data_IF_546138036438
#
_entry.id   IF_546138036438
#
_cell.length_a   1.000
_cell.length_b   1.000
_cell.length_c   1.000
_cell.angle_alpha   90.00
_cell.angle_beta   90.00
_cell.angle_gamma   90.00
#
_symmetry.space_group_name_H-M   'P 1'
#
loop_
_entity.id
_entity.type
_entity.pdbx_description
1 polymer ?
#
# COMPACT_ATOMS: atom_id res chain seq x y z
N UNK A 1 -1.78 -36.06 6.54
CA UNK A 1 -2.20 -35.25 5.02
C UNK A 1 -1.93 -33.98 5.59
N UNK A 2 -1.26 -32.90 4.70
CA UNK A 2 -1.22 -31.78 5.10
C UNK A 2 -2.45 -31.14 4.21
N UNK A 3 -3.16 -30.24 5.07
CA UNK A 3 -4.83 -29.70 4.25
C UNK A 3 -4.08 -28.87 2.88
N UNK A 4 -5.12 -28.81 2.13
CA UNK A 4 -4.86 -28.58 0.95
C UNK A 4 -4.98 -26.72 0.75
N UNK A 5 -5.41 -25.94 1.84
CA UNK A 5 -5.17 -24.72 2.04
C UNK A 5 -6.32 -24.15 0.95
N UNK A 6 -6.13 -22.89 1.30
CA UNK A 6 -7.33 -21.98 -0.20
C UNK A 6 -6.95 -22.06 -1.30
N UNK A 7 -7.56 -22.31 -2.42
CA UNK A 7 -7.43 -22.91 -3.43
C UNK A 7 -6.48 -21.26 -4.32
N UNK A 8 -6.07 -21.64 -5.40
CA UNK A 8 -4.54 -20.31 -5.96
C UNK A 8 -6.28 -19.96 -6.99
N UNK A 9 -6.19 -18.33 -6.78
CA UNK A 9 -6.87 -17.50 -8.13
C UNK A 9 -6.54 -17.67 -9.16
N UNK A 10 -7.48 -17.19 -10.15
CA UNK A 10 -7.64 -17.55 -11.35
C UNK A 10 -5.78 -16.50 -11.99
N UNK A 11 -5.58 -17.12 -12.93
CA UNK A 11 -4.72 -16.40 -13.88
C UNK A 11 -4.23 -15.07 -14.20
N UNK A 12 -3.24 -15.07 -14.21
CA UNK A 12 -3.11 -13.59 -14.79
C UNK A 12 -3.48 -12.98 -15.70
N UNK A 13 -3.85 -12.03 -15.91
CA UNK A 13 -4.82 -11.58 -16.84
C UNK A 13 -6.33 -11.66 -16.62
N UNK A 14 -6.66 -12.41 -15.76
CA UNK A 14 -7.93 -12.61 -15.64
C UNK A 14 -8.59 -10.89 -14.58
N UNK A 15 -9.55 -10.91 -14.69
CA UNK A 15 -10.10 -9.73 -14.24
C UNK A 15 -11.76 -10.15 -13.38
N UNK A 16 -11.83 -9.42 -12.29
CA UNK A 16 -12.71 -9.97 -11.24
C UNK A 16 -14.58 -9.23 -11.84
N UNK A 17 -14.05 -8.25 -12.37
CA UNK A 17 -15.30 -7.28 -13.00
C UNK A 17 -15.30 -7.37 -14.60
N UNK A 18 -16.62 -6.84 -15.18
CA UNK A 18 -17.13 -7.14 -16.84
C UNK A 18 -15.72 -6.20 -17.44
N UNK A 19 -15.34 -6.28 -18.66
CA UNK A 19 -14.06 -5.83 -19.48
C UNK A 19 -15.01 -4.36 -19.62
N UNK A 20 -14.53 -3.17 -19.43
CA UNK A 20 -15.09 -1.51 -20.05
C UNK A 20 -15.64 -1.49 -18.86
N UNK A 21 -15.58 -1.77 -17.29
CA UNK A 21 -16.35 -1.72 -16.30
C UNK A 21 -15.93 0.39 -15.81
N UNK A 22 -14.70 0.51 -16.06
CA UNK A 22 -13.83 1.81 -16.04
C UNK A 22 -13.91 2.92 -17.22
N UNK A 23 -14.46 2.10 -18.39
CA UNK A 23 -14.60 2.94 -19.61
C UNK A 23 -14.87 4.69 -19.23
N UNK A 24 -13.87 5.21 -20.25
CA UNK A 24 -14.24 7.08 -19.73
C UNK A 24 -13.99 7.66 -18.22
N UNK A 25 -13.70 6.47 -17.32
CA UNK A 25 -12.59 6.85 -16.02
C UNK A 25 -11.48 7.59 -15.92
N UNK A 26 -10.90 8.09 -15.29
CA UNK A 26 -9.76 8.63 -14.95
C UNK A 26 -9.42 8.52 -13.44
N UNK A 27 -8.22 7.11 -13.44
CA UNK A 27 -8.33 6.67 -11.89
C UNK A 27 -6.04 6.99 -11.58
N UNK A 28 -6.15 7.70 -10.38
CA UNK A 28 -4.72 7.89 -9.80
C UNK A 28 -4.18 6.98 -9.06
N UNK A 29 -3.05 6.52 -9.39
CA UNK A 29 -2.30 5.19 -8.00
C UNK A 29 -0.89 6.30 -8.19
N UNK A 30 -1.26 6.49 -6.41
CA UNK A 30 0.27 6.95 -6.18
C UNK A 30 1.39 5.35 -5.96
N UNK A 31 2.12 6.10 -6.07
CA UNK A 31 2.97 4.32 -6.11
C UNK A 31 2.74 3.41 -7.34
N UNK A 32 2.38 4.11 -8.22
CA UNK A 32 1.41 3.18 -9.27
C UNK A 32 2.16 2.53 -10.26
N UNK A 33 3.90 2.54 -10.33
CA UNK A 33 4.80 2.26 -11.05
C UNK A 33 5.44 0.87 -10.10
N UNK A 34 5.32 0.36 -9.05
CA UNK A 34 6.15 -0.36 -8.40
C UNK A 34 4.76 -1.80 -7.54
N UNK A 35 5.45 -2.34 -7.62
CA UNK A 35 4.76 -3.32 -6.51
C UNK A 35 3.32 -3.63 -6.45
N UNK A 36 2.47 -3.58 -5.19
CA UNK A 36 1.42 -3.57 -5.35
C UNK A 36 0.47 -2.37 -6.26
N UNK A 37 1.30 -0.97 -6.49
CA UNK A 37 0.69 -0.07 -6.78
C UNK A 37 0.51 -0.37 -8.19
N UNK A 38 1.55 -1.55 -9.14
CA UNK A 38 1.99 -1.46 -9.86
C UNK A 38 0.59 -2.14 -10.55
N UNK A 39 0.37 -3.39 -10.22
CA UNK A 39 -0.44 -4.36 -9.94
C UNK A 39 -1.80 -3.66 -10.16
N UNK A 40 -2.52 -3.01 -9.40
CA UNK A 40 -3.29 -2.07 -9.35
C UNK A 40 -3.74 -1.36 -10.17
N UNK A 41 -2.93 -0.61 -10.49
CA UNK A 41 -2.93 0.64 -11.58
C UNK A 41 -3.02 -0.20 -13.11
N UNK A 42 -2.51 -1.73 -13.31
CA UNK A 42 -2.93 -2.49 -14.82
C UNK A 42 -3.80 -3.46 -14.71
N UNK A 43 -4.43 -3.31 -13.30
CA UNK A 43 -6.00 -4.22 -13.27
C UNK A 43 -6.75 -3.22 -13.70
N UNK A 44 -6.59 -1.41 -13.44
CA UNK A 44 -8.17 -0.55 -13.63
C UNK A 44 -8.02 -0.54 -15.57
N UNK A 45 -6.68 -0.56 -15.78
CA UNK A 45 -6.15 -0.47 -17.24
C UNK A 45 -7.17 -1.68 -18.00
N UNK A 46 -6.75 -3.11 -17.64
CA UNK A 46 -7.62 -3.78 -18.12
C UNK A 46 -8.95 -3.81 -18.01
N UNK A 47 -9.68 -3.30 -16.90
CA UNK A 47 -10.77 -2.78 -17.29
C UNK A 47 -11.32 -1.32 -17.76
N UNK A 48 -10.81 -0.88 -18.38
CA UNK A 48 -10.80 -0.14 -19.21
C UNK A 48 -10.76 1.95 -18.53
N UNK A 49 -9.84 1.80 -17.65
CA UNK A 49 -9.36 2.96 -16.81
C UNK A 49 -8.75 3.70 -18.09
N UNK A 50 -8.21 5.29 -17.71
CA UNK A 50 -7.03 5.97 -17.98
C UNK A 50 -6.47 6.04 -16.57
N UNK A 51 -5.59 5.50 -16.52
CA UNK A 51 -4.84 5.76 -15.38
C UNK A 51 -3.56 6.85 -15.20
N UNK A 52 -3.11 7.58 -13.93
CA UNK A 52 -2.31 8.55 -13.65
C UNK A 52 -1.66 7.65 -12.66
N UNK A 53 -0.23 7.55 -13.07
CA UNK A 53 0.98 7.27 -12.33
C UNK A 53 1.43 8.44 -11.07
N UNK A 54 1.37 8.34 -10.00
CA UNK A 54 2.29 9.31 -9.17
C UNK A 54 3.67 8.61 -8.33
N UNK A 55 4.68 9.16 -8.77
CA UNK A 55 6.21 8.84 -8.04
C UNK A 55 6.74 9.67 -7.93
N UNK A 56 7.78 9.95 -6.80
CA UNK A 56 8.69 10.69 -6.86
C UNK A 56 10.05 9.82 -7.81
N UNK A 57 10.37 8.51 -7.42
CA UNK A 57 11.23 7.84 -8.44
C UNK A 57 10.74 7.84 -9.78
N UNK A 58 11.74 8.17 -10.89
CA UNK A 58 11.50 8.26 -12.58
C UNK A 58 11.61 6.93 -13.08
N UNK A 59 12.59 5.45 -12.24
CA UNK A 59 12.78 4.44 -12.75
C UNK A 59 11.00 3.63 -12.49
N UNK A 60 10.40 4.24 -11.23
CA UNK A 60 9.20 3.82 -10.98
C UNK A 60 8.09 4.34 -12.28
N UNK A 61 8.20 5.53 -12.24
CA UNK A 61 7.14 6.18 -13.35
C UNK A 61 7.23 5.33 -14.90
N UNK A 62 8.98 5.38 -15.50
CA UNK A 62 8.90 4.52 -16.30
C UNK A 62 8.60 3.22 -16.57
N UNK A 63 8.31 2.60 -15.32
CA UNK A 63 8.20 1.15 -15.28
C UNK A 63 6.83 0.87 -15.19
N UNK A 64 6.09 1.72 -14.72
CA UNK A 64 4.37 1.90 -14.14
C UNK A 64 3.80 2.00 -15.99
N UNK A 65 3.98 3.00 -16.73
CA UNK A 65 3.75 3.29 -18.11
C UNK A 65 2.99 2.41 -18.88
N UNK A 66 4.57 1.11 -19.25
CA UNK A 66 4.50 0.29 -20.11
C UNK A 66 3.42 -0.74 -19.43
N UNK A 67 3.65 -1.04 -17.94
CA UNK A 67 2.85 -2.09 -18.10
C UNK A 67 0.96 -1.75 -17.58
N UNK A 68 0.52 -0.55 -17.71
CA UNK A 68 -0.32 -0.15 -18.13
C UNK A 68 -1.17 -0.13 -19.58
N UNK A 69 -0.36 0.43 -20.08
CA UNK A 69 -0.26 0.46 -21.52
C UNK A 69 -0.33 -1.48 -22.51
N UNK A 70 0.96 -2.16 -21.94
CA UNK A 70 0.33 -3.52 -22.38
C UNK A 70 -0.69 -3.81 -21.74
N UNK A 71 -1.56 -3.96 -20.40
CA UNK A 71 -3.05 -4.04 -19.94
C UNK A 71 -3.78 -3.05 -20.60
N UNK A 72 -4.00 -2.83 -21.88
CA UNK A 72 -4.96 -1.77 -22.72
C UNK A 72 -5.54 -0.56 -22.51
N UNK A 73 -4.63 -0.10 -21.20
CA UNK A 73 -5.12 1.28 -20.93
C UNK A 73 -4.14 2.43 -21.05
N UNK A 74 -4.69 3.71 -20.79
CA UNK A 74 -3.89 4.47 -21.33
C UNK A 74 -3.12 5.40 -20.21
N UNK A 75 -2.05 5.68 -19.82
CA UNK A 75 -1.43 6.22 -19.29
C UNK A 75 -0.73 7.46 -19.18
N UNK A 76 -0.69 7.86 -18.00
CA UNK A 76 0.05 9.52 -17.92
C UNK A 76 0.66 9.31 -16.33
N UNK A 77 2.35 9.60 -16.32
CA UNK A 77 2.91 9.37 -15.24
C UNK A 77 3.52 11.08 -14.76
N UNK A 78 3.18 11.27 -13.68
CA UNK A 78 3.54 12.48 -12.97
C UNK A 78 4.67 12.49 -12.11
N UNK A 79 5.68 13.42 -11.71
CA UNK A 79 6.73 13.09 -10.54
C UNK A 79 5.96 14.16 -9.53
N UNK A 80 5.77 13.51 -8.21
CA UNK A 80 5.03 13.71 -7.10
C UNK A 80 5.47 13.21 -5.67
N UNK A 81 5.83 13.61 -5.47
CA UNK A 81 6.09 13.50 -3.62
C UNK A 81 5.02 14.26 -3.19
N UNK A 82 4.49 13.23 -2.42
CA UNK A 82 2.56 13.58 -1.66
C UNK A 82 2.84 13.95 0.01
N UNK A 83 4.02 14.55 0.26
CA UNK A 83 4.54 15.00 1.17
C UNK A 83 4.14 16.75 0.95
N UNK A 84 4.31 16.94 -0.45
CA UNK A 84 4.34 18.64 -0.55
C UNK A 84 2.62 18.47 -1.03
N UNK A 85 2.28 19.27 -0.63
CA UNK A 85 0.64 19.64 -0.98
C UNK A 85 0.56 20.66 -2.70
N UNK A 86 1.56 21.44 -2.71
CA UNK A 86 1.70 22.02 -3.85
C UNK A 86 2.57 21.31 -5.01
N UNK A 87 3.43 19.75 -4.68
CA UNK A 87 3.30 19.05 -5.69
C UNK A 87 2.45 17.91 -6.20
N UNK A 88 1.54 17.56 -5.12
CA UNK A 88 0.01 16.91 -5.24
C UNK A 88 -0.52 18.06 -6.25
N UNK A 89 -1.03 19.31 -6.04
CA UNK A 89 -1.45 19.57 -6.74
C UNK A 89 -1.08 20.15 -8.52
N UNK A 90 0.17 19.92 -8.76
CA UNK A 90 0.71 20.03 -9.93
C UNK A 90 0.45 18.94 -10.86
N UNK A 91 1.05 17.44 -9.70
CA UNK A 91 0.86 15.94 -10.73
C UNK A 91 -0.79 15.79 -10.58
N UNK A 92 -1.79 16.14 -10.00
CA UNK A 92 -3.15 16.43 -9.85
C UNK A 92 -3.67 16.76 -11.34
N UNK A 93 -2.90 18.27 -11.60
CA UNK A 93 -3.01 18.96 -12.34
C UNK A 93 -3.34 18.63 -14.18
N UNK A 94 -1.64 18.09 -13.92
CA UNK A 94 -1.18 17.59 -14.92
C UNK A 94 -1.99 15.93 -15.49
N UNK A 95 -2.19 14.87 -14.84
CA UNK A 95 -2.61 14.15 -14.64
C UNK A 95 -4.28 14.66 -15.51
N UNK A 96 -5.18 15.64 -15.53
CA UNK A 96 -6.34 16.13 -15.32
C UNK A 96 -6.16 16.67 -16.97
N UNK A 97 -4.90 17.10 -17.29
CA UNK A 97 -4.91 17.98 -18.66
C UNK A 97 -4.73 16.73 -19.80
N UNK A 98 -4.10 15.57 -19.26
CA UNK A 98 -3.66 14.71 -20.36
C UNK A 98 -4.79 13.86 -20.08
N UNK A 99 -5.28 13.14 -19.44
CA UNK A 99 -5.84 12.18 -19.17
C UNK A 99 -7.87 12.26 -18.50
N UNK A 100 -7.82 13.97 -18.63
CA UNK A 100 -9.26 13.88 -18.13
C UNK A 100 -9.65 14.27 -16.61
N UNK A 101 -10.75 14.73 -16.45
CA UNK A 101 -10.68 14.74 -14.60
C UNK A 101 -10.65 13.54 -14.06
N UNK A 102 -10.55 13.38 -12.88
CA UNK A 102 -9.74 12.30 -12.20
C UNK A 102 -10.94 11.74 -11.79
N UNK A 103 -11.51 10.56 -11.45
CA UNK A 103 -12.41 9.96 -11.04
C UNK A 103 -12.84 9.12 -9.49
N UNK A 104 -11.11 8.44 -9.91
CA UNK A 104 -10.97 7.85 -8.19
C UNK A 104 -9.44 7.91 -7.75
N UNK A 105 -8.86 7.53 -6.45
CA UNK A 105 -7.80 7.96 -5.90
C UNK A 105 -7.62 6.50 -5.24
N UNK A 106 -6.12 5.64 -5.76
CA UNK A 106 -5.77 4.65 -4.97
C UNK A 106 -4.38 5.18 -3.89
N UNK A 107 -5.01 5.32 -3.18
CA UNK A 107 -3.02 5.81 -2.01
C UNK A 107 -2.41 4.46 -1.65
N UNK A 108 -1.51 4.15 -2.74
CA UNK A 108 -0.13 2.70 -2.71
C UNK A 108 1.33 3.70 -1.77
N UNK A 109 1.22 4.48 -2.23
CA UNK A 109 2.33 5.21 -1.69
C UNK A 109 2.85 5.43 -0.66
N UNK A 110 3.72 4.26 -0.11
CA UNK A 110 4.45 4.31 1.25
C UNK A 110 6.45 4.10 1.22
N UNK A 111 6.35 5.03 2.46
CA UNK A 111 7.85 4.30 2.77
C UNK A 111 7.68 3.60 4.36
N UNK A 112 8.64 2.15 4.18
CA UNK A 112 9.00 1.90 5.53
C UNK A 112 10.16 1.11 5.65
N UNK A 113 10.62 0.76 6.59
CA UNK A 113 11.81 0.06 7.48
C UNK A 113 11.66 -0.56 8.47
N UNK A 114 12.44 -1.98 8.63
CA UNK A 114 11.94 -2.26 10.34
C UNK A 114 13.03 -1.76 11.40
N UNK A 115 13.16 -1.12 12.68
CA UNK A 115 14.25 -0.59 13.24
C UNK A 115 13.01 -0.57 15.09
N UNK A 116 14.17 -1.22 16.07
CA UNK A 116 13.82 -1.51 17.28
C UNK A 116 13.20 0.11 17.51
N UNK A 117 12.13 0.23 18.51
CA UNK A 117 11.60 1.67 19.03
C UNK A 117 12.68 2.59 19.81
N UNK A 118 12.98 2.08 20.28
CA UNK A 118 14.01 3.03 21.25
C UNK A 118 15.74 3.37 20.39
N UNK A 119 15.58 2.76 19.23
CA UNK A 119 16.95 2.66 17.98
C UNK A 119 16.06 4.26 16.85
N UNK A 120 14.60 4.37 17.29
CA UNK A 120 14.04 4.97 15.87
C UNK A 120 14.75 6.55 15.91
N UNK A 121 15.05 7.06 14.76
CA UNK A 121 15.23 8.28 15.11
C UNK A 121 13.88 9.80 15.21
N UNK A 122 14.32 10.46 15.80
CA UNK A 122 12.88 11.71 15.25
C UNK A 122 12.84 11.76 13.47
N UNK A 123 13.68 11.75 13.33
CA UNK A 123 13.47 11.91 11.66
C UNK A 123 12.97 10.99 10.81
N UNK A 124 13.72 9.16 11.04
CA UNK A 124 13.02 8.31 10.70
C UNK A 124 11.36 8.65 10.75
N UNK A 125 10.85 8.71 12.58
CA UNK A 125 9.87 8.50 12.54
C UNK A 125 8.80 9.51 11.77
N UNK A 126 9.26 10.87 11.27
CA UNK A 126 8.83 12.19 11.09
C UNK A 126 8.29 11.56 9.36
N UNK A 127 9.54 11.25 9.12
CA UNK A 127 9.62 10.98 7.50
C UNK A 127 8.21 10.09 7.18
N UNK A 128 8.28 8.80 7.84
CA UNK A 128 7.25 7.38 7.68
C UNK A 128 5.60 8.23 8.03
N UNK A 129 5.96 8.97 8.97
CA UNK A 129 4.41 9.66 9.77
C UNK A 129 3.52 10.10 8.20
N UNK A 130 4.63 11.60 7.88
CA UNK A 130 4.82 12.16 6.72
C UNK A 130 4.51 11.71 5.43
N UNK A 131 5.00 10.75 4.85
CA UNK A 131 4.96 10.06 3.45
C UNK A 131 3.31 9.33 3.83
N UNK A 132 3.25 8.51 5.08
CA UNK A 132 1.78 7.10 4.95
C UNK A 132 0.55 7.92 5.30
N UNK A 133 0.84 9.15 6.62
CA UNK A 133 -0.83 9.19 7.14
C UNK A 133 -0.46 10.31 5.97
N UNK A 134 0.43 12.00 6.70
CA UNK A 134 0.07 12.88 5.63
C UNK A 134 -0.14 13.14 4.30
N UNK A 135 0.52 12.41 3.66
CA UNK A 135 0.50 12.33 2.28
C UNK A 135 -0.58 11.50 1.54
N UNK A 136 -0.93 10.83 2.33
CA UNK A 136 -2.48 9.85 1.80
C UNK A 136 -3.56 11.56 2.22
N UNK A 137 -3.61 11.90 3.02
CA UNK A 137 -4.83 13.04 3.64
C UNK A 137 -4.28 14.15 2.88
N UNK A 138 -3.56 14.47 1.94
CA UNK A 138 -3.13 16.15 1.42
C UNK A 138 -3.51 15.15 0.06
N UNK A 139 -3.33 13.87 -0.62
CA UNK A 139 -4.01 13.29 -1.41
C UNK A 139 -5.48 13.23 -1.76
N UNK A 140 -6.15 12.67 -0.68
CA UNK A 140 -7.59 12.55 -0.49
C UNK A 140 -8.17 13.96 -0.55
N UNK A 141 -7.40 15.04 0.23
CA UNK A 141 -8.07 16.51 0.02
C UNK A 141 -8.32 17.15 -1.42
N UNK A 142 -7.20 16.83 -2.15
CA UNK A 142 -6.76 17.58 -3.30
C UNK A 142 -7.77 16.87 -3.94
N UNK A 143 -8.23 15.72 -4.39
CA UNK A 143 -8.90 14.89 -5.04
C UNK A 143 -10.71 15.86 -4.45
N UNK A 144 -10.83 15.45 -3.47
CA UNK A 144 -12.11 16.27 -2.92
C UNK A 144 -12.45 17.17 -3.37
N UNK A 145 -11.54 18.55 -3.09
CA UNK A 145 -11.33 19.95 -3.73
C UNK A 145 -11.88 20.23 -5.26
N UNK A 146 -11.88 19.23 -5.97
CA UNK A 146 -11.97 18.85 -7.29
C UNK A 146 -13.61 18.44 -7.82
N UNK A 147 -13.70 17.28 -6.89
CA UNK A 147 -14.95 16.57 -7.15
C UNK A 147 -16.00 17.58 -6.52
N UNK A 148 -16.13 17.76 -5.19
CA UNK A 148 -17.06 18.49 -4.55
C UNK A 148 -17.73 19.73 -5.59
N UNK A 149 -16.70 20.72 -5.57
CA UNK A 149 -17.06 22.09 -6.40
C UNK A 149 -17.83 21.40 -7.90
N UNK A 150 -17.18 20.75 -8.76
CA UNK A 150 -17.53 20.03 -10.09
C UNK A 150 -19.34 18.99 -9.86
N UNK A 151 -19.23 18.87 -8.58
CA UNK A 151 -20.69 18.13 -8.07
C UNK A 151 -20.42 16.79 -8.72
N UNK A 152 -19.33 16.34 -8.97
CA UNK A 152 -18.72 15.02 -9.64
C UNK A 152 -18.91 13.83 -8.03
N UNK A 153 -19.08 12.77 -8.09
CA UNK A 153 -19.10 11.81 -7.62
C UNK A 153 -17.42 10.90 -7.50
N UNK A 154 -16.92 9.77 -6.82
CA UNK A 154 -15.82 9.62 -6.61
C UNK A 154 -15.80 8.17 -6.15
N UNK A 155 -14.50 7.56 -6.14
CA UNK A 155 -13.89 6.75 -5.18
C UNK A 155 -12.39 6.99 -4.43
N UNK A 156 -12.22 6.91 -3.25
CA UNK A 156 -11.05 6.67 -2.80
C UNK A 156 -10.68 5.23 -2.04
N UNK A 157 -9.66 4.61 -2.18
CA UNK A 157 -8.93 3.57 -1.91
C UNK A 157 -7.79 3.86 -1.10
N UNK A 158 -7.58 3.77 0.41
CA UNK A 158 -6.34 4.19 1.16
C UNK A 158 -5.76 2.61 1.45
N UNK A 159 -4.09 2.00 1.38
CA UNK A 159 -3.60 1.16 1.49
C UNK A 159 -3.34 0.81 2.62
N UNK A 160 -4.26 0.06 3.72
CA UNK A 160 -3.51 -0.01 5.09
C UNK A 160 -2.70 -1.21 5.64
N UNK A 161 -2.56 -1.35 6.84
CA UNK A 161 -2.09 -2.35 6.95
C UNK A 161 -2.47 -3.54 7.90
N UNK A 162 -2.59 -4.28 8.33
CA UNK A 162 -3.42 -5.73 9.48
C UNK A 162 -2.19 -4.79 11.17
N UNK A 163 -1.59 -4.12 11.16
CA UNK A 163 -0.83 -3.80 12.24
C UNK A 163 -1.51 -2.18 12.29
N UNK A 164 -2.13 -1.97 11.94
CA UNK A 164 -3.23 -0.71 12.23
C UNK A 164 -3.80 -0.97 13.36
N UNK A 165 -4.40 -2.49 13.51
CA UNK A 165 -5.04 -2.88 15.10
C UNK A 165 -4.23 -3.53 16.00
N UNK A 166 -3.34 -4.32 15.68
CA UNK A 166 -2.97 -4.86 16.44
C UNK A 166 -1.39 -4.27 16.96
N UNK A 167 -0.99 -3.62 16.62
CA UNK A 167 0.57 -3.21 16.69
C UNK A 167 1.23 -3.69 15.59
N UNK A 168 2.66 -3.07 15.34
CA UNK A 168 3.61 -3.82 14.81
C UNK A 168 5.14 -3.85 14.96
N UNK A 169 5.39 -4.74 15.95
CA UNK A 169 7.15 -4.68 16.81
C UNK A 169 8.11 -4.50 15.89
N UNK A 170 8.57 -3.79 15.68
CA UNK A 170 9.88 -3.40 14.51
C UNK A 170 9.67 -2.19 13.60
N UNK A 171 8.04 -2.05 13.68
CA UNK A 171 7.62 -0.83 12.55
C UNK A 171 6.90 0.08 13.32
N UNK A 172 6.89 0.81 14.55
CA UNK A 172 5.97 1.52 15.30
C UNK A 172 5.53 2.81 14.70
N UNK A 173 6.85 3.60 14.00
CA UNK A 173 5.87 4.96 12.76
C UNK A 173 5.04 4.23 11.66
N UNK A 174 5.09 3.35 11.08
CA UNK A 174 4.13 2.63 10.55
C UNK A 174 2.94 2.37 10.86
N UNK A 175 3.11 1.69 11.75
CA UNK A 175 1.86 0.92 12.98
C UNK A 175 0.88 2.17 13.17
N UNK A 176 1.69 3.37 13.77
CA UNK A 176 0.65 4.18 14.05
C UNK A 176 0.30 5.42 12.93
N UNK A 177 0.87 5.26 12.12
CA UNK A 177 0.81 6.07 10.79
C UNK A 177 -0.25 5.59 10.20
N UNK A 178 -0.59 4.19 9.80
CA UNK A 178 -1.58 3.26 9.40
C UNK A 178 -2.96 2.82 10.37
N UNK A 179 -2.66 3.29 11.38
CA UNK A 179 -3.90 3.08 12.32
C UNK A 179 -4.38 4.74 12.15
N UNK A 180 -3.95 5.76 12.01
CA UNK A 180 -4.09 7.04 11.67
C UNK A 180 -4.72 7.21 10.37
N UNK A 181 -4.17 6.50 9.55
CA UNK A 181 -4.69 6.45 7.93
C UNK A 181 -6.26 5.42 7.93
N UNK A 182 -6.42 4.35 8.92
CA UNK A 182 -7.65 3.72 9.20
C UNK A 182 -8.85 4.47 9.50
N UNK A 183 -8.20 5.57 10.61
CA UNK A 183 -9.56 5.80 11.56
C UNK A 183 -10.06 8.00 10.05
N UNK A 184 -8.79 8.03 9.35
CA UNK A 184 -9.02 9.12 8.36
C UNK A 184 -9.79 8.77 8.00
N UNK A 185 -9.90 7.02 7.13
CA UNK A 185 -10.51 6.82 5.65
C UNK A 185 -12.23 6.62 6.41
N UNK A 186 -12.36 6.28 7.88
CA UNK A 186 -13.47 6.29 8.86
C UNK A 186 -14.04 7.44 8.29
N UNK A 187 -13.53 8.25 8.67
CA UNK A 187 -13.96 9.89 9.12
C UNK A 187 -14.32 10.62 8.14
N UNK A 188 -13.14 10.31 6.67
CA UNK A 188 -13.74 11.07 5.06
C UNK A 188 -14.86 10.21 4.33
N UNK A 189 -15.04 9.10 5.02
CA UNK A 189 -15.91 8.71 4.69
C UNK A 189 -17.64 8.89 4.98
N UNK A 190 -17.54 9.31 6.10
CA UNK A 190 -18.94 10.08 6.83
C UNK A 190 -18.81 11.90 5.93
N UNK A 191 -17.73 12.63 5.95
CA UNK A 191 -17.43 14.00 5.79
C UNK A 191 -18.26 13.94 4.22
N UNK A 192 -17.55 12.87 3.67
CA UNK A 192 -18.05 13.16 1.78
C UNK A 192 -18.79 12.08 0.99
N UNK A 193 -19.37 11.34 2.13
CA UNK A 193 -20.70 10.89 1.49
C UNK A 193 -21.89 11.88 1.17
N UNK A 194 -21.92 12.70 1.58
CA UNK A 194 -23.56 13.50 1.12
C UNK A 194 -23.03 14.01 -0.29
N UNK A 195 -21.42 14.31 -0.52
CA UNK A 195 -20.99 14.64 -2.15
C UNK A 195 -20.60 13.52 -3.10
N UNK A 196 -21.37 12.72 -2.57
CA UNK A 196 -21.14 10.99 -3.58
C UNK A 196 -19.80 10.20 -3.35
N UNK A 197 -18.94 10.70 -2.58
CA UNK A 197 -17.36 10.36 -2.34
C UNK A 197 -17.41 8.87 -1.92
N UNK A 198 -16.88 8.16 -1.82
CA UNK A 198 -16.62 7.29 -1.15
C UNK A 198 -15.49 6.89 -0.06
N UNK A 199 -15.22 6.36 0.37
CA UNK A 199 -13.43 6.29 0.92
C UNK A 199 -13.86 5.12 2.03
N UNK A 200 -12.75 4.26 1.34
CA UNK A 200 -12.37 3.04 2.09
C UNK A 200 -11.09 2.53 1.86
N UNK A 201 -10.50 1.47 3.30
CA UNK A 201 -9.52 1.01 3.23
C UNK A 201 -9.58 -0.62 2.40
N UNK A 202 -8.27 -0.67 2.03
CA UNK A 202 -7.68 -2.10 1.41
C UNK A 202 -6.62 -2.76 2.46
N UNK A 203 -6.34 -3.73 2.81
CA UNK A 203 -5.56 -4.08 3.64
C UNK A 203 -4.42 -5.43 3.00
N UNK A 204 -3.88 -5.56 2.48
CA UNK A 204 -3.18 -6.44 2.33
C UNK A 204 -2.40 -7.37 3.27
N UNK A 205 -2.47 -8.62 2.88
CA UNK A 205 -1.48 -10.21 3.70
C UNK A 205 -0.16 -9.93 3.09
N UNK A 206 0.44 -10.90 3.45
CA UNK A 206 2.27 -11.38 2.61
C UNK A 206 1.74 -11.16 1.03
N UNK A 207 2.18 -10.27 0.40
CA UNK A 207 2.14 -10.62 -1.21
C UNK A 207 3.70 -10.50 -1.41
N UNK A 208 4.06 -11.19 -1.81
CA UNK A 208 5.56 -11.14 -2.41
C UNK A 208 5.61 -10.64 -4.03
N UNK A 209 6.55 -9.47 -3.88
CA UNK A 209 6.68 -9.09 -5.06
C UNK A 209 7.79 -8.36 -5.61
N UNK A 210 8.42 -8.01 -6.70
CA UNK A 210 9.43 -7.99 -7.41
C UNK A 210 10.32 -7.15 -6.92
N UNK A 211 9.71 -5.94 -6.83
CA UNK A 211 9.88 -4.47 -6.64
C UNK A 211 10.33 -4.18 -4.89
N UNK A 212 10.38 -5.16 -3.97
CA UNK A 212 10.03 -5.01 -2.63
C UNK A 212 11.24 -4.36 -2.45
N UNK A 213 11.36 -3.40 -0.97
CA UNK A 213 12.23 -2.75 -0.87
C UNK A 213 13.27 -3.77 -0.22
N UNK A 214 14.87 -3.64 -0.66
CA UNK A 214 15.55 -4.38 -0.26
C UNK A 214 15.89 -4.71 1.47
N UNK A 215 15.76 -3.67 2.37
CA UNK A 215 15.56 -3.61 3.47
C UNK A 215 14.51 -4.51 4.40
N UNK A 216 13.27 -4.89 3.52
CA UNK A 216 12.55 -5.38 4.40
C UNK A 216 12.53 -7.24 3.68
N UNK A 217 13.19 -7.22 2.41
CA UNK A 217 13.24 -8.10 1.43
C UNK A 217 14.28 -9.07 2.62
N UNK A 218 15.42 -8.08 2.90
CA UNK A 218 16.50 -8.89 3.51
C UNK A 218 16.04 -8.94 5.45
N UNK A 219 15.09 -8.88 5.66
CA UNK A 219 14.51 -9.15 6.87
C UNK A 219 14.60 -11.09 7.26
N UNK A 220 15.30 -11.36 8.25
CA UNK A 220 16.00 -12.80 8.16
C UNK A 220 14.39 -14.04 8.31
N UNK A 221 14.20 -14.57 7.76
CA UNK A 221 12.80 -15.65 7.83
C UNK A 221 12.05 -15.23 7.43
N UNK A 222 12.01 -13.81 6.65
CA UNK A 222 11.07 -13.02 5.96
C UNK A 222 9.98 -14.24 5.07
N UNK A 223 10.73 -14.98 3.84
CA UNK A 223 10.38 -15.95 2.57
C UNK A 223 10.23 -17.05 3.25
N UNK A 224 10.71 -17.66 4.42
CA UNK A 224 10.95 -19.14 4.72
C UNK A 224 9.99 -19.71 5.30
N UNK A 225 9.25 -20.45 4.37
CA UNK A 225 7.78 -21.09 5.00
C UNK A 225 6.78 -20.38 5.22
N UNK A 226 6.50 -19.73 4.42
CA UNK A 226 5.72 -18.65 4.02
C UNK A 226 4.20 -19.10 4.18
N UNK A 227 4.15 -19.98 3.27
CA UNK A 227 2.85 -20.55 2.66
C UNK A 227 2.78 -21.89 4.17
N UNK A 228 3.00 -21.82 5.01
CA UNK A 228 2.57 -22.36 6.45
C UNK A 228 2.49 -21.38 7.40
N UNK A 229 2.56 -20.26 7.29
CA UNK A 229 2.31 -19.13 8.05
C UNK A 229 1.34 -18.19 7.64
N UNK A 230 0.69 -18.58 7.06
CA UNK A 230 -0.64 -18.31 6.48
C UNK A 230 -2.03 -19.02 6.81
N UNK A 231 -3.08 -18.88 7.44
CA UNK A 231 -4.28 -19.97 7.70
C UNK A 231 -4.85 -20.59 5.85
N UNK A 232 -4.43 -19.63 5.21
CA UNK A 232 -4.94 -19.66 3.71
C UNK A 232 -4.21 -21.30 2.97
N UNK A 233 -2.95 -21.25 3.64
CA UNK A 233 -2.32 -22.24 3.37
C UNK A 233 -0.89 -21.81 1.99
N UNK A 234 -1.00 -20.59 1.60
CA UNK A 234 -0.44 -19.79 0.82
C UNK A 234 -0.26 -18.50 1.43
N UNK A 235 0.49 -17.66 0.19
CA UNK A 235 0.88 -16.21 0.51
C UNK A 235 -0.28 -15.56 -0.72
N UNK A 236 -0.59 -14.18 -0.96
CA UNK A 236 -1.41 -14.00 -1.51
C UNK A 236 -0.13 -12.85 -2.98
N UNK A 237 -1.75 -13.03 -3.86
CA UNK A 237 -0.90 -12.28 -5.14
C UNK A 237 -1.70 -11.14 -5.81
N UNK A 238 -0.40 -9.91 -5.63
CA UNK A 238 -1.02 -8.75 -6.13
C UNK A 238 -1.94 -8.60 -6.69
N UNK A 239 -2.30 -9.21 -7.78
CA UNK A 239 -4.03 -9.51 -8.42
C UNK A 239 -4.74 -9.41 -7.33
N UNK A 240 -4.76 -10.56 -6.56
CA UNK A 240 -6.08 -10.62 -5.81
C UNK A 240 -6.35 -9.04 -5.31
N UNK A 241 -4.64 -7.95 -4.57
CA UNK A 241 -5.26 -7.29 -3.75
C UNK A 241 -6.03 -6.06 -5.05
N UNK A 242 -5.49 -6.21 -6.32
CA UNK A 242 -5.98 -5.24 -7.02
C UNK A 242 -7.56 -5.44 -7.65
N UNK A 243 -7.49 -6.45 -7.72
CA UNK A 243 -9.13 -6.99 -7.83
C UNK A 243 -9.91 -6.75 -6.48
N UNK A 244 -10.18 -6.43 -5.31
CA UNK A 244 -10.57 -5.88 -4.29
C UNK A 244 -10.49 -4.35 -4.79
N UNK A 245 -9.84 -3.59 -4.57
CA UNK A 245 -9.31 -2.48 -5.02
C UNK A 245 -10.22 -2.00 -6.00
N UNK A 246 -10.36 -2.51 -7.21
CA UNK A 246 -11.42 -2.32 -8.40
C UNK A 246 -13.06 -2.88 -7.96
N UNK A 247 -12.97 -3.66 -7.51
CA UNK A 247 -14.32 -3.80 -6.86
C UNK A 247 -14.42 -2.75 -5.89
N UNK A 248 -13.92 -2.50 -4.76
CA UNK A 248 -14.46 -0.83 -3.87
C UNK A 248 -14.30 0.00 -4.57
N UNK A 249 -14.16 0.73 -5.93
CA UNK A 249 -14.25 1.89 -6.80
C UNK A 249 -14.90 1.48 -7.57
N UNK A 250 -15.85 0.14 -7.93
CA UNK A 250 -16.51 -0.24 -8.83
C UNK A 250 -17.97 0.58 -8.57
N UNK A 251 -19.02 0.82 -9.41
CA UNK A 251 -20.12 1.18 -9.45
C UNK A 251 -20.84 0.00 -8.69
N UNK A 252 -20.51 -1.23 -8.34
CA UNK A 252 -21.12 -2.42 -8.02
C UNK A 252 -20.91 -2.43 -6.09
N UNK A 253 -20.40 -1.19 -5.63
CA UNK A 253 -19.78 -1.10 -4.39
C UNK A 253 -20.35 0.27 -3.64
N UNK A 254 -21.57 0.98 -4.10
CA UNK A 254 -21.72 2.39 -4.09
C UNK A 254 -22.34 2.69 -2.60
N UNK A 255 -22.67 1.74 -2.59
CA UNK A 255 -23.43 1.52 -0.71
C UNK A 255 -22.04 0.84 0.54
N UNK A 256 -20.49 0.84 -0.03
CA UNK A 256 -19.73 0.56 0.48
C UNK A 256 -18.73 1.99 0.97
N UNK A 257 -19.01 2.54 2.22
CA UNK A 257 -18.39 3.54 2.63
C UNK A 257 -17.51 3.75 3.94
N UNK A 258 -16.16 3.64 4.05
CA UNK A 258 -15.27 3.96 6.00
C UNK A 258 -15.33 2.15 5.91
N UNK A 259 -15.18 1.30 5.42
CA UNK A 259 -14.77 0.18 5.56
C UNK A 259 -13.25 -0.29 5.15
N UNK A 260 -12.48 -0.85 5.76
CA UNK A 260 -11.50 -1.74 5.53
C UNK A 260 -11.41 -3.13 5.02
N UNK A 261 -11.09 -3.40 4.01
CA UNK A 261 -11.25 -4.56 3.38
C UNK A 261 -10.04 -5.63 3.46
N UNK A 262 -10.12 -6.52 4.19
CA UNK A 262 -8.87 -7.46 4.80
C UNK A 262 -8.80 -8.21 3.36
N UNK A 263 -7.04 -8.42 2.75
CA UNK A 263 -7.32 -9.51 1.84
C UNK A 263 -5.64 -10.14 2.14
N UNK A 264 -5.71 -11.30 3.37
CA UNK A 264 -4.63 -11.81 3.77
C UNK A 264 -4.67 -13.27 4.33
N UNK A 265 -5.36 -13.75 3.65
CA UNK A 265 -5.72 -15.26 3.95
C UNK A 265 -6.04 -15.44 5.76
N UNK A 266 -6.54 -14.69 6.06
CA UNK A 266 -7.22 -14.93 7.33
C UNK A 266 -5.76 -14.71 8.36
N UNK A 267 -4.90 -14.50 8.20
CA UNK A 267 -3.35 -14.02 8.79
C UNK A 267 -3.86 -13.13 9.87
N UNK A 268 -4.63 -12.02 10.12
CA UNK A 268 -4.56 -11.09 11.07
C UNK A 268 -5.72 -11.36 11.97
N UNK A 269 -6.68 -12.10 11.95
CA UNK A 269 -7.16 -12.40 12.85
C UNK A 269 -7.11 -13.80 13.80
N UNK A 270 -5.57 -14.23 13.03
CA UNK A 270 -4.63 -15.32 14.07
C UNK A 270 -5.05 -15.31 15.54
N UNK A 271 -5.10 -16.08 16.46
CA UNK A 271 -4.71 -16.12 17.52
C UNK A 271 -4.55 -17.54 18.16
N UNK A 272 -3.31 -17.92 18.61
CA UNK A 272 -2.65 -18.93 19.07
C UNK A 272 -3.21 -18.95 20.61
N UNK A 273 -3.67 -20.23 20.67
CA UNK A 273 -3.66 -21.33 22.47
C UNK A 273 -2.39 -20.86 22.89
N UNK A 274 -2.02 -21.83 22.10
CA UNK A 274 -0.63 -21.72 22.74
C UNK A 274 0.58 -20.53 21.69
N UNK A 275 1.34 -20.25 22.41
CA UNK A 275 2.02 -19.02 21.30
C UNK A 275 3.32 -19.70 22.12
N UNK A 276 4.28 -19.25 20.67
CA UNK A 276 5.36 -19.30 20.82
C UNK A 276 7.01 -18.69 21.68
N UNK A 277 7.50 -18.77 21.84
CA UNK A 277 8.21 -17.50 22.68
C UNK A 277 8.43 -16.49 22.13
N UNK A 278 8.78 -15.62 23.29
CA UNK A 278 8.61 -14.19 22.05
C UNK A 278 10.18 -14.01 22.15
N UNK A 279 10.55 -13.21 21.12
CA UNK A 279 11.69 -13.04 21.14
C UNK A 279 11.68 -11.68 20.88
N UNK A 280 12.66 -10.71 21.63
CA UNK A 280 12.60 -9.40 21.42
C UNK A 280 13.34 -9.14 20.04
N UNK A 281 12.67 -7.94 19.59
CA UNK A 281 13.09 -7.13 18.21
C UNK A 281 14.27 -6.99 17.88
N UNK A 282 15.35 -6.79 18.86
CA UNK A 282 16.56 -6.38 18.65
C UNK A 282 17.40 -7.52 18.10
N UNK A 283 16.92 -8.84 19.16
CA UNK A 283 17.38 -10.00 18.53
C UNK A 283 16.73 -10.72 17.38
N UNK A 284 15.27 -10.33 16.73
CA UNK A 284 15.21 -11.14 15.49
C UNK A 284 15.61 -10.25 14.68
N UNK A 285 15.90 -8.87 14.28
CA UNK A 285 16.59 -7.70 13.44
C UNK A 285 18.45 -8.32 13.92
N UNK A 286 19.11 -8.94 14.67
CA UNK A 286 19.73 -9.40 14.70
C UNK A 286 20.96 -8.60 14.93
N UNK A 287 20.29 -7.52 16.24
CA UNK A 287 21.16 -6.33 16.99
C UNK A 287 21.66 -6.75 18.01
N UNK A 288 22.59 -6.39 18.51
CA UNK A 288 23.29 -6.70 20.42
C UNK A 288 22.38 -6.00 21.06
N UNK A 289 22.40 -6.63 22.64
CA UNK A 289 21.42 -6.29 23.64
C UNK A 289 21.72 -4.91 23.80
N UNK A 290 21.13 -4.16 24.71
CA UNK A 290 20.68 -3.14 24.63
C UNK A 290 21.91 -2.39 25.89
N UNK A 291 22.93 -1.29 25.33
CA UNK A 291 23.86 -0.77 26.53
C UNK A 291 25.19 -2.04 26.16
N UNK A 292 25.07 -3.05 25.40
CA UNK A 292 26.33 -3.57 25.31
C UNK A 292 27.13 -2.91 24.14
N UNK A 293 28.58 -2.07 23.96
CA UNK A 293 29.09 -1.70 23.68
C UNK A 293 29.80 -2.46 21.86
N UNK A 294 28.94 -2.04 20.66
CA UNK A 294 29.92 -2.53 19.66
C UNK A 294 31.24 -3.30 19.94
N UNK A 295 31.78 -4.25 20.05
CA UNK A 295 33.12 -4.97 20.15
C UNK A 295 34.10 -3.94 19.88
N UNK A 296 34.88 -3.46 19.98
CA UNK A 296 36.14 -3.15 19.13
C UNK A 296 36.78 -4.11 18.44
N UNK A 297 37.23 -3.66 17.40
CA UNK A 297 37.66 -4.53 16.60
C UNK A 297 38.97 -5.21 17.26
N UNK A 298 38.93 -6.47 16.72
CA UNK A 298 40.38 -7.20 17.52
C UNK A 298 41.51 -6.48 17.22
N UNK A 299 42.49 -5.74 18.59
CA UNK A 299 43.54 -4.99 18.07
C UNK A 299 44.75 -5.95 17.65
N UNK A 300 45.17 -5.46 16.50
CA UNK A 300 46.01 -5.94 15.75
C UNK A 300 47.22 -6.01 16.72
N UNK A 301 47.69 -7.30 17.36
CA UNK A 301 49.15 -7.27 17.77
C UNK A 301 49.95 -7.19 17.47
N UNK A 302 50.58 -6.05 18.05
CA UNK A 302 52.08 -5.79 17.79
C UNK A 302 53.07 -7.08 18.35
N UNK A 303 53.44 -8.09 18.07
CA UNK A 303 54.76 -8.74 18.73
C UNK A 303 55.92 -7.96 18.49
N UNK A 304 56.95 -8.27 19.52
CA UNK A 304 58.00 -7.62 19.74
C UNK A 304 59.04 -7.43 18.98
#
# INVERSE_FOLDING_TARGET
MTPPGLRPPPPTGASALAPATYAGRVVVVTGGGTGLGKSIATEFARLGAAVGILSRDEEHRAAGVPAVEEAGGTAWAAACDIRDAAAIAGAFASVEEHLGPIDVLVNTAAGNFPVPAEDMSPNAWRTVVDIVLNGTYLCCRDLARRLIPAGRDGAIVNVGASYAWTGGPGFAHSAAAKAGVKNLTETLAVEWAPYGIRVNGLVPGLMPHEDEVEAIAAVPGKYEGQDSRVPAGRVGFPRELAWAATYLCSPYATYISGHSLVVDGANWQRRHTVQPPFTPIRAQLGRPPFGTAAGSPPGGGATP
#
